data_IF_800691320923
#
_entry.id   IF_800691320923
#
_cell.length_a   1.000
_cell.length_b   1.000
_cell.length_c   1.000
_cell.angle_alpha   90.00
_cell.angle_beta   90.00
_cell.angle_gamma   90.00
#
_symmetry.space_group_name_H-M   'P 1'
#
loop_
_entity.id
_entity.type
_entity.pdbx_description
1 polymer ?
#
# COMPACT_ATOMS: atom_id res chain seq x y z
N UNK A 1 24.12 -4.62 23.00
CA UNK A 1 24.45 -5.81 22.05
C UNK A 1 24.26 -5.50 20.98
N UNK A 2 25.42 -5.50 19.86
CA UNK A 2 25.44 -5.61 18.56
C UNK A 2 24.08 -6.08 18.52
N UNK A 3 23.13 -5.10 16.94
CA UNK A 3 22.17 -5.57 16.03
C UNK A 3 22.34 -6.86 15.34
N UNK A 4 21.81 -7.74 15.17
CA UNK A 4 21.70 -8.56 13.77
C UNK A 4 22.19 -8.13 12.51
N UNK A 5 22.99 -8.41 12.14
CA UNK A 5 22.79 -7.73 10.31
C UNK A 5 21.86 -8.51 9.77
N UNK A 6 20.89 -8.19 8.72
CA UNK A 6 20.08 -8.24 7.70
C UNK A 6 20.60 -8.99 6.42
N UNK A 7 20.74 -10.40 6.32
CA UNK A 7 21.30 -11.11 5.11
C UNK A 7 20.56 -11.64 4.22
N UNK A 8 20.43 -10.67 3.04
CA UNK A 8 20.01 -10.52 1.54
C UNK A 8 20.33 -12.31 0.63
N UNK A 9 19.67 -13.69 1.20
CA UNK A 9 19.64 -15.04 0.63
C UNK A 9 18.64 -14.76 -0.14
N UNK A 10 17.50 -14.64 -0.14
CA UNK A 10 16.46 -14.74 -1.54
C UNK A 10 15.68 -13.57 -1.86
N UNK A 11 15.41 -13.52 -3.15
CA UNK A 11 14.42 -12.55 -3.33
C UNK A 11 13.44 -11.75 -2.64
N UNK A 12 13.76 -10.53 -2.32
CA UNK A 12 12.47 -9.60 -1.91
C UNK A 12 11.56 -9.49 -2.38
N UNK A 13 10.48 -9.89 -2.32
CA UNK A 13 8.63 -9.14 -2.53
C UNK A 13 7.78 -9.07 -1.34
N UNK A 14 7.68 -7.76 -1.82
CA UNK A 14 6.53 -7.06 -1.09
C UNK A 14 5.50 -7.56 -1.17
N UNK A 15 4.32 -7.80 -0.32
CA UNK A 15 2.69 -8.42 -0.14
C UNK A 15 2.11 -8.19 0.63
N UNK A 16 0.98 -8.00 0.29
CA UNK A 16 0.17 -7.86 1.64
C UNK A 16 -1.45 -8.01 1.20
N UNK A 17 -2.44 -7.93 2.87
CA UNK A 17 -3.49 -8.02 2.62
C UNK A 17 -4.40 -6.91 2.68
N UNK A 18 -5.61 -6.60 1.73
CA UNK A 18 -6.45 -6.15 1.16
C UNK A 18 -7.44 -7.17 1.27
N UNK A 19 -8.76 -5.72 1.25
CA UNK A 19 -10.53 -6.56 1.26
C UNK A 19 -11.06 -5.61 2.46
N UNK A 20 -12.28 -6.25 2.41
CA UNK A 20 -13.81 -5.90 3.33
C UNK A 20 -13.41 -6.01 4.87
N UNK A 21 -13.62 -5.44 6.13
CA UNK A 21 -13.34 -5.21 7.43
C UNK A 21 -14.41 -6.91 8.00
N UNK A 22 -13.81 -7.37 8.82
CA UNK A 22 -13.93 -8.76 9.50
C UNK A 22 -14.09 -9.74 8.29
N UNK A 23 -13.60 -10.25 7.34
CA UNK A 23 -12.71 -11.08 6.55
C UNK A 23 -11.68 -11.97 6.69
N UNK A 24 -11.34 -11.34 8.29
CA UNK A 24 -9.98 -12.44 8.38
C UNK A 24 -8.58 -11.91 8.14
N UNK A 25 -8.48 -10.66 7.52
CA UNK A 25 -6.95 -10.04 7.10
C UNK A 25 -5.94 -10.62 7.76
N UNK A 26 -6.05 -10.00 9.58
CA UNK A 26 -5.34 -10.03 10.24
C UNK A 26 -4.99 -11.52 10.83
N UNK A 27 -6.28 -12.05 11.01
CA UNK A 27 -6.12 -13.64 10.83
C UNK A 27 -5.65 -14.26 10.20
N UNK A 28 -5.99 -14.67 8.96
CA UNK A 28 -5.00 -14.75 7.94
C UNK A 28 -3.38 -14.80 7.75
N UNK A 29 -2.97 -13.43 8.58
CA UNK A 29 -1.79 -12.83 8.05
C UNK A 29 -1.03 -13.58 9.54
N UNK A 30 -1.36 -13.54 10.79
CA UNK A 30 -1.15 -14.69 11.85
C UNK A 30 -1.07 -16.05 12.01
N UNK A 31 -1.72 -16.49 10.41
CA UNK A 31 -1.52 -17.96 10.31
C UNK A 31 -0.30 -18.26 9.51
N UNK A 32 -0.19 -17.54 8.31
CA UNK A 32 0.89 -17.16 7.66
C UNK A 32 2.23 -16.64 8.33
N UNK A 33 2.49 -16.62 9.28
CA UNK A 33 3.53 -16.23 9.66
C UNK A 33 3.54 -17.08 10.75
N UNK A 34 3.01 -17.93 11.65
CA UNK A 34 2.86 -18.82 12.44
C UNK A 34 3.67 -19.93 11.44
N UNK A 35 3.41 -20.18 10.52
CA UNK A 35 3.77 -21.70 9.18
C UNK A 35 5.20 -21.17 8.73
N UNK A 36 5.58 -19.78 8.41
CA UNK A 36 6.64 -19.35 7.50
C UNK A 36 7.59 -18.65 8.20
N UNK A 37 7.58 -18.39 9.30
CA UNK A 37 8.21 -17.20 10.01
C UNK A 37 8.08 -17.22 11.55
N UNK A 38 8.44 -16.09 12.12
CA UNK A 38 8.05 -15.76 13.61
C UNK A 38 6.70 -15.59 13.76
N UNK A 39 6.35 -16.48 14.28
CA UNK A 39 4.69 -16.39 14.45
C UNK A 39 4.39 -15.23 15.67
N UNK A 40 3.46 -14.18 14.57
CA UNK A 40 3.01 -13.07 15.18
C UNK A 40 1.42 -13.08 15.56
N UNK A 41 1.11 -13.31 17.19
CA UNK A 41 -0.06 -13.37 17.14
C UNK A 41 -1.39 -12.57 16.91
N UNK A 42 -2.22 -12.43 16.56
CA UNK A 42 -3.62 -11.05 16.41
C UNK A 42 -3.02 -10.21 17.07
N UNK A 43 -3.24 -9.85 18.26
CA UNK A 43 -3.12 -8.47 19.34
C UNK A 43 -1.30 -8.46 19.20
N UNK A 44 -0.34 -8.80 18.46
CA UNK A 44 0.57 -8.34 18.03
C UNK A 44 0.74 -7.39 17.19
N UNK A 45 0.06 -8.36 15.71
CA UNK A 45 -0.46 -7.72 14.80
C UNK A 45 -0.90 -5.99 15.12
N UNK A 46 -2.32 -6.43 15.19
CA UNK A 46 -3.32 -5.06 16.02
C UNK A 46 -2.87 -4.73 17.19
N UNK A 47 -1.80 -4.07 17.52
CA UNK A 47 -0.87 -3.38 18.75
C UNK A 47 -1.27 -2.47 19.33
N UNK A 48 -1.96 -1.69 18.21
CA UNK A 48 -2.41 -0.44 19.13
C UNK A 48 -3.60 -0.33 19.96
N UNK A 49 -3.74 0.50 21.40
CA UNK A 49 -4.85 -0.24 22.18
C UNK A 49 -5.97 0.96 21.47
N UNK A 50 -6.12 1.28 20.35
CA UNK A 50 -7.13 1.63 20.42
C UNK A 50 -8.07 0.11 19.29
N UNK A 51 -7.16 -0.11 18.27
CA UNK A 51 -7.11 -1.50 17.27
C UNK A 51 -7.52 -2.79 18.49
N UNK A 52 -7.22 -2.80 19.52
CA UNK A 52 -7.52 -3.58 20.74
C UNK A 52 -9.21 -3.54 21.39
N UNK A 53 -9.06 -2.35 21.25
CA UNK A 53 -10.47 -2.34 21.96
C UNK A 53 -11.54 -2.05 20.57
N UNK A 54 -11.03 -1.83 19.83
CA UNK A 54 -12.54 -1.72 18.39
C UNK A 54 -12.40 -3.55 18.04
N UNK A 55 -11.20 -4.06 18.03
CA UNK A 55 -11.34 -5.31 17.21
C UNK A 55 -11.06 -5.22 15.85
N UNK A 56 -10.85 -3.78 15.30
CA UNK A 56 -9.83 -3.66 13.61
C UNK A 56 -8.85 -3.48 13.56
N UNK A 57 -8.17 -3.60 12.50
CA UNK A 57 -6.96 -2.72 11.99
C UNK A 57 -6.81 -1.32 11.73
N UNK A 58 -6.26 -0.92 12.20
CA UNK A 58 -6.25 1.22 11.93
C UNK A 58 -5.18 1.42 11.36
N UNK A 59 -3.96 0.73 11.36
CA UNK A 59 -2.82 1.13 11.28
C UNK A 59 -2.27 0.38 10.48
N UNK A 60 -1.24 0.40 9.35
CA UNK A 60 -0.62 -1.08 8.42
C UNK A 60 0.27 -1.51 9.42
N UNK A 61 0.23 -3.01 9.49
CA UNK A 61 1.48 -3.69 10.24
C UNK A 61 2.12 -4.11 9.23
N UNK A 62 3.41 -4.66 9.55
CA UNK A 62 4.22 -5.01 8.57
C UNK A 62 5.41 -6.50 9.38
N UNK A 63 5.23 -7.34 8.93
CA UNK A 63 5.29 -8.93 9.49
C UNK A 63 6.53 -9.25 8.14
N UNK A 64 7.63 -10.37 8.69
CA UNK A 64 7.97 -10.71 7.77
C UNK A 64 8.21 -12.39 7.90
N UNK A 65 8.28 -12.97 6.73
CA UNK A 65 8.43 -14.47 6.52
C UNK A 65 9.48 -14.89 5.68
N UNK A 66 9.40 -16.10 5.13
CA UNK A 66 10.68 -17.09 4.08
C UNK A 66 9.56 -18.19 3.45
N UNK A 67 9.14 -18.28 2.65
CA UNK A 67 8.79 -19.25 2.05
C UNK A 67 10.37 -19.95 1.48
N UNK A 68 10.29 -21.19 0.26
CA UNK A 68 11.86 -22.11 -0.03
C UNK A 68 12.04 -21.14 -1.16
N UNK A 69 11.68 -19.83 -1.10
CA UNK A 69 12.20 -19.44 -2.63
C UNK A 69 12.10 -17.82 -2.21
N UNK A 70 11.34 -17.14 -1.79
CA UNK A 70 11.14 -15.83 -1.27
C UNK A 70 11.63 -15.35 0.29
N UNK A 71 12.02 -14.40 0.48
CA UNK A 71 11.71 -13.51 1.47
C UNK A 71 10.79 -12.10 1.38
N UNK A 72 9.25 -12.41 2.45
CA UNK A 72 8.30 -11.86 2.47
C UNK A 72 8.36 -10.42 3.03
N UNK A 73 8.14 -9.39 2.85
CA UNK A 73 7.81 -8.23 3.91
C UNK A 73 6.24 -7.90 3.53
N UNK A 74 5.69 -8.14 4.80
CA UNK A 74 4.25 -8.41 4.44
C UNK A 74 3.28 -7.27 4.92
N UNK A 75 2.32 -6.55 4.96
CA UNK A 75 1.58 -5.07 4.89
C UNK A 75 0.33 -6.09 4.82
N UNK A 76 -0.18 -6.03 6.23
CA UNK A 76 -1.48 -6.34 6.56
C UNK A 76 -2.56 -4.96 7.06
N UNK A 77 -3.55 -4.88 5.56
CA UNK A 77 -4.14 -3.56 5.35
C UNK A 77 -5.03 -3.51 6.43
N UNK A 78 -5.86 -1.96 7.01
CA UNK A 78 -6.85 -1.80 6.78
C UNK A 78 -7.97 -2.44 6.49
N UNK A 79 -9.34 -2.39 6.87
CA UNK A 79 -10.54 -3.03 6.05
C UNK A 79 -11.64 -2.30 6.49
N UNK A 80 -11.80 -1.25 7.19
CA UNK A 80 -12.21 -0.15 7.54
C UNK A 80 -12.44 0.70 6.73
N UNK A 81 -13.34 1.48 5.91
CA UNK A 81 -13.50 2.70 5.09
C UNK A 81 -13.14 3.76 5.52
N UNK A 82 -13.26 3.93 7.39
CA UNK A 82 -12.28 5.63 7.64
C UNK A 82 -11.27 5.42 7.26
N UNK A 83 -10.23 4.07 7.24
CA UNK A 83 -8.86 4.10 7.64
C UNK A 83 -8.28 3.82 5.72
N UNK A 84 -9.14 3.87 4.38
CA UNK A 84 -8.63 4.13 3.46
C UNK A 84 -7.35 4.57 3.23
N UNK A 85 -7.25 5.71 4.02
CA UNK A 85 -5.81 6.86 3.37
C UNK A 85 -4.15 5.55 3.90
N UNK A 86 -5.07 4.89 4.80
CA UNK A 86 -3.60 3.75 5.51
C UNK A 86 -3.48 2.33 4.71
N UNK A 87 -4.86 2.18 3.96
CA UNK A 87 -4.91 1.25 2.85
C UNK A 87 -4.22 1.43 1.90
N UNK A 88 -4.03 2.65 0.93
CA UNK A 88 -3.76 3.25 -0.07
C UNK A 88 -2.21 3.07 0.30
N UNK A 89 -1.81 3.79 1.64
CA UNK A 89 -0.13 3.92 1.98
C UNK A 89 0.30 2.65 1.96
N UNK A 90 0.07 1.49 2.49
CA UNK A 90 0.10 0.00 2.60
C UNK A 90 -0.12 -0.56 1.15
N UNK A 91 -0.83 0.05 0.18
CA UNK A 91 -1.14 -1.25 -1.07
C UNK A 91 -0.11 -0.88 -1.95
N UNK A 92 0.24 0.92 -2.09
CA UNK A 92 1.40 1.70 -2.76
C UNK A 92 2.50 0.77 -2.25
N UNK A 93 3.00 -0.06 -1.57
CA UNK A 93 4.64 -0.67 -1.33
C UNK A 93 4.39 -1.89 -2.08
N UNK A 94 3.24 -2.76 -2.36
CA UNK A 94 3.29 -4.05 -2.74
C UNK A 94 3.42 -4.38 -4.38
N UNK A 95 4.04 -5.42 -4.33
CA UNK A 95 4.74 -5.78 -5.84
C UNK A 95 3.65 -6.65 -5.66
N UNK A 96 2.61 -7.31 -5.24
CA UNK A 96 1.57 -8.21 -5.38
C UNK A 96 0.91 -8.15 -4.01
N UNK A 97 -0.60 -8.30 -4.09
CA UNK A 97 -1.23 -8.64 -2.47
C UNK A 97 -2.43 -9.77 -2.71
N UNK A 98 -2.63 -10.21 -1.75
CA UNK A 98 -3.53 -11.39 -1.06
C UNK A 98 -5.23 -10.69 -0.69
N UNK A 99 -6.00 -10.60 -1.61
CA UNK A 99 -7.18 -10.49 -1.46
C UNK A 99 -7.74 -11.26 -0.64
N UNK A 100 -8.15 -11.01 0.29
CA UNK A 100 -9.24 -11.52 1.31
C UNK A 100 -10.36 -11.32 1.07
N UNK A 101 -11.55 -12.52 1.39
CA UNK A 101 -12.54 -12.14 1.11
C UNK A 101 -13.27 -13.56 1.81
N UNK A 102 -13.81 -13.57 2.77
CA UNK A 102 -15.15 -14.74 3.56
C UNK A 102 -15.92 -14.93 2.51
N UNK A 103 -15.84 -16.51 2.82
CA UNK A 103 -16.77 -17.48 1.46
C UNK A 103 -18.11 -17.13 1.95
N UNK A 104 -18.50 -16.73 3.31
CA UNK A 104 -19.87 -16.78 3.77
C UNK A 104 -20.83 -15.38 3.31
N UNK A 105 -19.70 -14.25 2.80
CA UNK A 105 -20.09 -12.97 2.91
C UNK A 105 -20.16 -12.21 1.50
N UNK A 106 -19.01 -13.40 0.31
CA UNK A 106 -18.46 -12.62 -1.01
C UNK A 106 -18.01 -11.17 -1.26
N UNK A 107 -17.64 -10.80 -1.89
CA UNK A 107 -16.86 -9.61 -2.19
C UNK A 107 -18.44 -8.08 -1.48
N UNK A 108 -17.78 -7.75 -0.67
CA UNK A 108 -18.48 -6.47 -0.36
C UNK A 108 -17.92 -5.10 -0.62
N UNK A 109 -18.38 -3.82 -0.44
CA UNK A 109 -18.22 -2.64 -1.10
C UNK A 109 -16.80 -2.28 -0.39
N UNK A 110 -16.24 -2.80 0.70
CA UNK A 110 -14.91 -2.16 0.66
C UNK A 110 -13.88 -3.41 0.40
N UNK A 111 -14.31 -4.31 -0.06
CA UNK A 111 -13.87 -5.37 -1.61
C UNK A 111 -13.69 -4.32 -2.49
N UNK A 112 -14.42 -4.40 -3.07
CA UNK A 112 -14.75 -3.69 -4.39
C UNK A 112 -13.86 -2.34 -4.34
N UNK A 113 -13.40 -1.65 -3.34
CA UNK A 113 -13.25 0.09 -3.29
C UNK A 113 -11.53 -0.94 -3.43
N UNK A 114 -11.04 -2.00 -2.46
CA UNK A 114 -10.34 -2.09 -2.14
C UNK A 114 -9.27 -2.40 -3.65
N UNK A 115 -10.10 -3.26 -4.58
CA UNK A 115 -9.68 -3.69 -5.51
C UNK A 115 -9.31 -2.42 -6.84
N UNK A 116 -10.04 -1.50 -6.71
CA UNK A 116 -9.97 -0.52 -7.63
C UNK A 116 -8.72 0.31 -6.96
N UNK A 117 -8.52 0.56 -5.90
CA UNK A 117 -7.82 1.31 -5.33
C UNK A 117 -6.21 0.60 -5.27
N UNK A 118 -6.15 -0.89 -5.02
CA UNK A 118 -4.85 -1.61 -5.65
C UNK A 118 -4.45 -1.46 -6.99
N UNK A 119 -5.41 -1.39 -7.48
CA UNK A 119 -5.19 -1.04 -9.40
C UNK A 119 -4.59 0.25 -9.62
N UNK A 120 -5.34 1.53 -8.83
CA UNK A 120 -4.45 3.24 -8.93
C UNK A 120 -3.51 3.22 -8.36
N UNK A 121 -2.99 2.28 -7.72
CA UNK A 121 -1.70 2.36 -6.77
C UNK A 121 -0.28 1.95 -7.34
N UNK A 122 -0.91 1.00 -8.59
CA UNK A 122 0.02 0.07 -9.34
C UNK A 122 -0.09 -1.55 -8.55
N UNK A 123 -0.51 -1.82 -7.91
CA UNK A 123 -0.19 -3.53 -7.58
C UNK A 123 -0.78 -4.12 -8.99
N UNK A 124 0.30 -4.76 -9.38
CA UNK A 124 0.19 -5.78 -10.33
C UNK A 124 -0.08 -6.91 -9.84
N UNK A 125 -0.17 -7.79 -9.18
CA UNK A 125 -0.55 -9.01 -9.30
C UNK A 125 -1.89 -9.28 -7.53
N UNK A 126 -2.82 -9.86 -8.34
CA UNK A 126 -3.78 -10.44 -6.98
C UNK A 126 -3.50 -11.85 -6.75
N UNK A 127 -3.60 -12.27 -5.62
CA UNK A 127 -3.68 -13.83 -5.17
C UNK A 127 -5.27 -13.93 -4.53
N UNK A 128 -6.26 -14.30 -4.74
CA UNK A 128 -7.56 -14.14 -3.60
C UNK A 128 -7.47 -15.81 -2.90
N UNK A 129 -7.45 -14.93 -1.68
CA UNK A 129 -7.93 -16.00 -0.53
C UNK A 129 -9.63 -16.06 0.06
N UNK A 130 -10.23 -17.06 -0.37
CA UNK A 130 -11.41 -17.09 0.32
C UNK A 130 -11.75 -18.00 1.12
N UNK A 131 -11.58 -17.06 2.13
CA UNK A 131 -11.40 -16.90 3.46
C UNK A 131 -12.79 -17.39 4.65
N UNK A 132 -12.92 -18.09 5.57
CA UNK A 132 -13.60 -18.92 6.19
C UNK A 132 -14.27 -20.39 5.85
N UNK A 133 -13.77 -20.61 4.37
CA UNK A 133 -14.37 -21.83 3.85
C UNK A 133 -15.18 -22.58 4.54
N UNK A 134 -14.42 -23.18 5.72
CA UNK A 134 -14.87 -23.79 6.98
C UNK A 134 -16.14 -23.76 7.75
N UNK A 135 -16.35 -22.74 7.78
CA UNK A 135 -18.20 -22.60 7.46
C UNK A 135 -19.46 -22.50 6.28
N UNK A 136 -18.62 -23.04 5.40
CA UNK A 136 -19.73 -22.91 4.09
C UNK A 136 -19.70 -24.47 3.53
N UNK A 137 -20.26 -25.35 4.19
CA UNK A 137 -20.42 -26.67 3.58
C UNK A 137 -21.09 -27.02 2.19
N UNK A 138 -21.66 -25.88 1.29
CA UNK A 138 -22.29 -26.21 0.30
C UNK A 138 -21.45 -25.60 -1.09
N UNK A 139 -20.75 -26.80 -1.61
CA UNK A 139 -19.75 -26.17 -2.83
C UNK A 139 -19.93 -25.28 -3.56
N UNK A 140 -21.89 -25.51 -4.69
CA UNK A 140 -21.84 -24.57 -5.06
C UNK A 140 -21.40 -22.91 -4.83
N UNK A 141 -22.18 -22.85 -3.49
CA UNK A 141 -21.89 -21.19 -2.94
C UNK A 141 -20.34 -20.79 -3.16
N UNK A 142 -19.42 -21.47 -2.78
CA UNK A 142 -17.97 -21.25 -2.73
C UNK A 142 -17.97 -21.71 -4.11
N UNK A 143 -18.66 -21.72 -5.47
CA UNK A 143 -18.19 -21.54 -7.05
C UNK A 143 -18.91 -20.20 -7.15
N UNK A 144 -20.09 -20.12 -6.40
CA UNK A 144 -20.81 -18.62 -6.55
C UNK A 144 -20.02 -17.35 -6.13
N UNK A 145 -19.30 -17.70 -5.07
CA UNK A 145 -18.43 -16.51 -4.82
C UNK A 145 -17.04 -16.06 -5.13
N UNK A 146 -16.14 -17.48 -5.55
CA UNK A 146 -15.47 -17.27 -6.61
C UNK A 146 -16.15 -16.69 -8.03
N UNK A 147 -16.87 -16.76 -8.92
CA UNK A 147 -17.08 -16.38 -10.08
C UNK A 147 -17.27 -14.78 -9.78
N UNK A 148 -18.27 -14.36 -8.61
CA UNK A 148 -18.30 -12.85 -8.47
C UNK A 148 -16.88 -12.10 -8.00
N UNK A 149 -16.31 -12.68 -7.14
CA UNK A 149 -14.67 -12.39 -7.22
C UNK A 149 -14.12 -12.20 -8.93
N UNK A 150 -14.10 -13.00 -9.37
CA UNK A 150 -13.17 -13.48 -10.63
C UNK A 150 -13.98 -12.19 -11.80
N UNK A 151 -15.37 -11.85 -11.37
CA UNK A 151 -15.98 -10.84 -12.47
C UNK A 151 -15.34 -9.71 -11.83
N UNK A 152 -15.75 -8.98 -10.14
CA UNK A 152 -14.98 -7.97 -9.81
C UNK A 152 -13.73 -8.04 -10.49
N UNK A 153 -12.88 -8.51 -10.24
CA UNK A 153 -11.30 -8.61 -10.96
C UNK A 153 -11.31 -8.14 -12.35
N UNK A 154 -12.15 -8.71 -12.97
CA UNK A 154 -11.81 -8.43 -14.58
C UNK A 154 -12.54 -7.26 -14.77
N UNK A 155 -13.75 -6.47 -13.95
CA UNK A 155 -13.98 -5.30 -14.12
C UNK A 155 -13.15 -4.43 -13.38
N UNK A 156 -12.11 -4.68 -13.20
CA UNK A 156 -11.01 -3.53 -12.43
C UNK A 156 -9.75 -3.67 -13.19
N UNK A 157 -9.82 -4.14 -14.25
CA UNK A 157 -8.10 -4.34 -15.62
C UNK A 157 -7.77 -5.51 -14.26
N UNK A 158 -7.71 -6.27 -13.56
CA UNK A 158 -7.33 -7.63 -13.53
C UNK A 158 -7.47 -8.70 -14.45
N UNK A 159 -6.15 -9.86 -14.50
CA UNK A 159 -6.42 -10.35 -15.12
C UNK A 159 -7.59 -11.59 -14.06
N UNK A 160 -8.87 -11.61 -13.90
CA UNK A 160 -9.93 -12.34 -13.04
C UNK A 160 -10.13 -13.56 -13.37
N UNK A 161 -10.11 -13.83 -14.79
CA UNK A 161 -10.10 -15.12 -15.11
C UNK A 161 -9.26 -16.29 -14.79
N UNK A 162 -8.07 -15.77 -14.76
CA UNK A 162 -6.39 -16.59 -14.79
C UNK A 162 -5.77 -16.25 -12.66
N UNK A 163 -6.69 -15.57 -12.36
CA UNK A 163 -6.17 -15.01 -11.38
C UNK A 163 -6.14 -16.65 -9.99
N UNK A 164 -5.47 -16.38 -9.23
CA UNK A 164 -5.39 -17.69 -8.32
C UNK A 164 -6.51 -17.85 -7.31
N UNK A 165 -7.35 -18.34 -7.21
CA UNK A 165 -7.91 -18.54 -6.21
C UNK A 165 -8.03 -19.86 -5.11
N UNK A 166 -8.33 -19.53 -4.00
CA UNK A 166 -7.37 -20.73 -2.62
C UNK A 166 -8.45 -20.47 -1.76
N UNK A 167 -9.24 -21.60 -1.66
CA UNK A 167 -9.64 -21.75 0.00
C UNK A 167 -9.22 -22.37 1.01
N UNK A 168 -9.59 -21.12 2.07
CA UNK A 168 -8.68 -21.29 3.26
C UNK A 168 -9.44 -21.08 4.40
N UNK A 169 -8.81 -20.94 5.61
CA UNK A 169 -9.48 -21.16 7.09
C UNK A 169 -8.17 -20.72 7.52
N UNK A 170 -7.53 -19.28 8.36
CA UNK A 170 -7.30 -18.67 8.90
C UNK A 170 -7.08 -18.71 10.18
N UNK A 171 -8.69 -19.13 10.79
CA UNK A 171 -8.67 -19.54 11.96
C UNK A 171 -8.19 -20.85 12.12
N UNK A 172 -9.10 -21.73 11.28
CA UNK A 172 -8.58 -23.42 11.61
C UNK A 172 -7.44 -23.51 11.61
N UNK A 173 -6.63 -23.00 10.69
CA UNK A 173 -4.89 -23.24 10.08
C UNK A 173 -4.47 -22.38 11.90
N UNK A 174 -4.26 -21.90 12.31
CA UNK A 174 -4.11 -21.21 13.98
C UNK A 174 -4.44 -22.26 14.73
N UNK A 175 -5.27 -22.56 14.86
CA UNK A 175 -6.06 -23.77 15.58
C UNK A 175 -5.51 -25.20 15.10
N UNK A 176 -4.64 -25.60 14.02
CA UNK A 176 -3.91 -26.23 13.62
C UNK A 176 -4.11 -27.85 13.11
N UNK A 177 -5.38 -27.52 12.61
CA UNK A 177 -6.46 -28.58 11.83
C UNK A 177 -5.84 -28.78 10.49
N UNK A 178 -4.83 -30.11 10.15
CA UNK A 178 -4.49 -30.36 9.27
C UNK A 178 -4.85 -29.92 7.73
N UNK A 179 -6.12 -29.65 7.40
CA UNK A 179 -6.79 -29.68 5.99
C UNK A 179 -6.60 -28.34 5.97
N UNK A 180 -6.74 -27.07 6.82
CA UNK A 180 -6.46 -25.61 6.46
C UNK A 180 -5.38 -25.12 7.23
N UNK A 181 -4.23 -26.13 7.64
CA UNK A 181 -2.64 -25.70 7.44
C UNK A 181 -2.29 -25.51 5.74
N UNK A 182 -3.08 -26.86 5.45
CA UNK A 182 -2.44 -27.50 3.91
C UNK A 182 -2.58 -26.32 3.23
N UNK A 183 -4.33 -26.05 3.06
CA UNK A 183 -4.49 -24.24 2.66
C UNK A 183 -4.25 -23.13 2.81
N UNK A 184 -3.28 -23.03 3.50
CA UNK A 184 -2.31 -21.71 3.64
C UNK A 184 -1.18 -22.35 3.16
N UNK A 185 -0.73 -23.46 3.17
CA UNK A 185 0.77 -23.39 2.66
C UNK A 185 0.31 -23.79 0.82
N UNK A 186 -0.75 -23.78 0.36
CA UNK A 186 -1.05 -24.00 -0.89
C UNK A 186 -1.48 -22.37 -1.29
N UNK A 187 -1.81 -21.42 -0.48
CA UNK A 187 -1.91 -20.40 -0.52
C UNK A 187 -0.51 -19.47 -0.94
N UNK A 188 0.10 -19.67 -0.39
CA UNK A 188 1.76 -19.94 -0.18
C UNK A 188 2.60 -19.75 -1.37
N UNK A 189 2.10 -20.92 -1.88
CA UNK A 189 2.87 -21.63 -3.52
C UNK A 189 2.13 -21.05 -4.35
N UNK A 190 1.10 -20.58 -4.30
CA UNK A 190 0.05 -19.40 -5.38
C UNK A 190 0.77 -18.28 -5.93
N UNK A 191 1.47 -17.57 -4.50
CA UNK A 191 1.63 -16.46 -4.01
C UNK A 191 3.35 -16.50 -5.10
N UNK A 192 3.65 -17.80 -4.74
CA UNK A 192 5.32 -17.73 -5.15
C UNK A 192 5.20 -17.71 -6.73
N UNK A 193 4.20 -18.64 -7.44
CA UNK A 193 3.97 -18.88 -8.52
C UNK A 193 3.42 -17.83 -9.18
N UNK A 194 2.84 -16.89 -9.13
CA UNK A 194 2.03 -15.79 -9.45
C UNK A 194 2.00 -14.69 -9.08
N UNK A 195 3.01 -14.32 -8.36
CA UNK A 195 3.80 -12.75 -8.30
C UNK A 195 5.10 -12.82 -8.89
N UNK A 196 5.18 -12.32 -9.68
CA UNK A 196 6.91 -12.49 -10.64
C UNK A 196 7.72 -11.75 -9.41
N UNK A 197 9.33 -12.05 -9.48
CA UNK A 197 10.35 -11.46 -8.74
C UNK A 197 10.24 -10.07 -9.32
N UNK A 198 10.02 -9.04 -9.00
CA UNK A 198 9.96 -7.16 -8.93
C UNK A 198 11.26 -7.05 -9.41
N UNK A 199 11.23 -6.23 -10.80
CA UNK A 199 12.13 -5.57 -11.23
C UNK A 199 12.45 -4.41 -9.98
N UNK A 200 13.75 -4.35 -9.95
CA UNK A 200 14.24 -3.15 -9.05
C UNK A 200 15.44 -1.94 -9.70
N UNK A 201 14.35 -0.81 -9.60
CA UNK A 201 15.37 0.39 -10.18
C UNK A 201 16.52 1.11 -9.20
N UNK A 202 17.50 0.09 -8.98
CA UNK A 202 18.62 0.28 -8.01
C UNK A 202 19.28 1.39 -8.48
N UNK A 203 19.70 1.42 -10.08
CA UNK A 203 20.41 2.85 -10.65
C UNK A 203 19.77 4.01 -10.62
N UNK A 204 18.39 4.24 -10.06
CA UNK A 204 17.66 5.64 -10.16
C UNK A 204 18.25 6.58 -8.88
N UNK A 205 18.76 7.56 -9.06
CA UNK A 205 18.42 8.21 -7.98
C UNK A 205 17.18 7.68 -6.61
N UNK A 206 18.09 7.69 -5.52
CA UNK A 206 17.54 7.09 -4.20
C UNK A 206 15.49 7.99 -3.79
N UNK A 207 15.06 7.05 -3.95
CA UNK A 207 13.82 7.92 -3.07
C UNK A 207 12.91 6.57 -2.38
N UNK A 208 12.55 7.48 -1.19
CA UNK A 208 11.58 7.04 -0.44
C UNK A 208 10.82 7.77 0.49
N UNK A 209 9.01 7.42 0.06
CA UNK A 209 8.29 8.29 0.88
C UNK A 209 8.04 7.72 2.24
N UNK A 210 7.91 9.04 3.13
CA UNK A 210 8.15 8.39 4.43
C UNK A 210 6.10 8.57 5.04
N UNK A 211 6.31 6.92 5.56
CA UNK A 211 4.89 6.70 5.95
C UNK A 211 5.16 6.89 7.68
N UNK A 212 5.78 7.01 8.19
CA UNK A 212 5.98 7.09 9.86
C UNK A 212 7.24 7.85 10.25
N UNK A 213 7.45 8.60 11.62
CA UNK A 213 8.59 9.22 12.05
C UNK A 213 7.78 8.96 13.38
N UNK A 214 9.03 8.26 13.91
CA UNK A 214 9.18 8.04 15.60
C UNK A 214 10.50 8.61 16.08
N UNK A 215 10.94 8.63 17.24
CA UNK A 215 11.65 9.11 18.19
C UNK A 215 12.67 7.34 19.21
N UNK A 216 13.76 7.70 18.59
CA UNK A 216 14.53 6.05 19.72
C UNK A 216 15.48 7.29 20.49
N UNK A 217 15.19 6.66 21.46
CA UNK A 217 15.75 7.45 23.10
C UNK A 217 17.33 7.19 22.98
N UNK A 218 17.92 7.90 22.77
CA UNK A 218 19.85 8.49 22.77
C UNK A 218 20.04 7.93 21.44
N UNK A 219 19.13 8.11 21.06
CA UNK A 219 19.61 7.94 19.05
C UNK A 219 18.96 8.89 18.17
N UNK A 220 18.00 9.24 18.57
CA UNK A 220 17.26 10.13 17.64
C UNK A 220 16.04 9.89 16.71
N UNK A 221 15.66 10.65 15.63
CA UNK A 221 14.72 10.82 14.65
C UNK A 221 15.07 9.59 13.47
N UNK A 222 13.82 8.30 13.57
CA UNK A 222 13.54 7.69 12.75
C UNK A 222 12.54 7.97 11.23
N UNK A 223 12.83 7.59 10.32
CA UNK A 223 11.76 7.58 9.51
C UNK A 223 11.66 6.51 8.68
N UNK A 224 10.06 5.88 8.58
CA UNK A 224 10.06 4.51 7.96
C UNK A 224 9.41 5.09 6.40
N UNK A 225 9.48 3.90 5.54
CA UNK A 225 8.87 3.94 4.44
C UNK A 225 9.50 2.39 3.60
N UNK A 226 9.07 2.19 2.51
CA UNK A 226 9.95 1.32 1.24
C UNK A 226 10.45 2.24 0.29
N UNK A 227 11.68 1.82 0.19
CA UNK A 227 12.75 2.47 -0.94
C UNK A 227 11.69 2.27 -2.20
N UNK A 228 11.25 2.99 -2.78
CA UNK A 228 10.33 3.37 -4.21
C UNK A 228 11.87 2.57 -5.12
N UNK A 229 12.92 3.67 -5.22
CA UNK A 229 13.94 3.45 -6.08
C UNK A 229 15.10 3.75 -5.59
N UNK A 230 16.33 3.40 -6.28
CA UNK A 230 17.74 3.52 -5.87
C UNK A 230 18.49 2.76 -4.97
N UNK A 231 19.72 3.10 -4.62
CA UNK A 231 20.10 2.81 -3.12
C UNK A 231 20.71 3.51 -2.25
N UNK A 232 20.89 3.47 -0.91
CA UNK A 232 21.36 4.39 -0.49
C UNK A 232 22.20 3.91 1.08
N UNK A 233 23.65 4.19 1.05
CA UNK A 233 23.92 3.30 1.71
C UNK A 233 24.56 4.57 3.02
N UNK A 234 24.59 3.65 4.41
CA UNK A 234 24.79 4.81 5.61
C UNK A 234 25.69 5.76 5.45
N UNK A 235 25.48 6.73 6.38
CA UNK A 235 26.63 8.17 6.19
C UNK A 235 26.47 8.69 5.13
N UNK A 236 25.27 8.75 4.09
CA UNK A 236 25.18 9.08 3.16
C UNK A 236 23.75 10.49 3.16
N UNK A 237 24.38 11.55 2.67
CA UNK A 237 23.27 12.48 2.73
C UNK A 237 21.95 12.51 1.50
N UNK A 238 21.60 13.04 2.33
CA UNK A 238 20.26 13.21 1.69
C UNK A 238 19.38 14.67 2.11
N UNK A 239 18.06 14.44 1.23
CA UNK A 239 17.02 15.70 1.31
C UNK A 239 16.23 14.84 1.64
N UNK A 240 15.27 16.06 2.68
CA UNK A 240 13.57 15.65 3.04
C UNK A 240 12.87 16.52 1.93
N UNK A 241 11.76 16.35 1.00
CA UNK A 241 11.22 17.13 0.16
C UNK A 241 9.63 16.75 0.59
N UNK A 242 9.10 17.63 0.25
CA UNK A 242 7.56 18.74 0.36
C UNK A 242 6.91 18.85 1.42
N UNK A 243 5.63 18.83 1.73
CA UNK A 243 4.87 19.51 2.71
C UNK A 243 5.82 20.77 2.85
N UNK A 244 6.65 20.54 3.39
CA UNK A 244 7.59 21.63 4.24
C UNK A 244 8.64 22.30 3.47
N UNK A 245 9.96 22.87 3.78
CA UNK A 245 11.29 23.64 3.11
C UNK A 245 11.62 22.28 3.28
N UNK A 246 12.51 22.37 1.89
CA UNK A 246 13.62 20.79 1.92
C UNK A 246 14.74 21.35 2.73
N UNK A 247 15.32 20.12 3.46
CA UNK A 247 16.04 19.94 4.52
C UNK A 247 17.05 19.13 4.13
N UNK A 248 18.33 19.65 4.55
CA UNK A 248 19.77 18.24 4.44
C UNK A 248 19.87 17.98 5.82
N UNK A 249 19.84 16.32 5.63
CA UNK A 249 20.21 15.68 6.29
C UNK A 249 21.26 14.22 5.97
N UNK A 250 21.73 13.36 7.02
CA UNK A 250 22.66 12.47 7.11
C UNK A 250 22.17 11.19 7.26
N UNK A 251 21.96 10.42 6.96
CA UNK A 251 21.56 8.80 7.47
C UNK A 251 22.59 8.14 7.94
N UNK A 252 22.43 7.81 9.43
CA UNK A 252 23.36 7.71 10.19
C UNK A 252 23.01 5.73 10.49
N UNK A 253 22.07 5.46 10.44
CA UNK A 253 21.74 4.01 10.34
C UNK A 253 20.68 3.57 9.17
N UNK A 254 20.63 2.37 9.16
CA UNK A 254 19.67 1.44 8.42
C UNK A 254 18.95 0.71 8.96
N UNK A 255 18.06 0.35 8.97
CA UNK A 255 17.21 -1.13 9.67
C UNK A 255 16.21 -1.83 8.71
N UNK A 256 16.10 -2.93 8.45
CA UNK A 256 15.19 -3.67 8.49
C UNK A 256 14.30 -4.48 9.09
N UNK A 257 13.05 -4.74 9.64
CA UNK A 257 13.06 -5.78 10.39
C UNK A 257 13.63 -6.12 12.18
N UNK A 258 14.06 -4.73 12.67
CA UNK A 258 15.11 -4.69 13.51
C UNK A 258 16.96 -5.14 13.56
N UNK A 259 17.01 -5.67 12.03
CA UNK A 259 18.28 -5.91 12.21
C UNK A 259 19.17 -4.59 11.03
N UNK A 260 20.15 -4.51 11.50
CA UNK A 260 21.14 -3.63 10.51
C UNK A 260 21.36 -4.03 8.97
N UNK A 261 21.38 -2.94 8.22
CA UNK A 261 21.57 -2.37 6.63
C UNK A 261 23.32 -1.67 7.02
N UNK A 262 24.44 -2.02 5.83
CA UNK A 262 25.08 -1.24 5.28
C UNK A 262 24.27 -0.23 4.55
N UNK A 263 23.50 -0.81 3.44
CA UNK A 263 22.63 -0.21 2.50
C UNK A 263 21.46 -0.36 2.12
N UNK A 264 20.42 0.55 1.53
CA UNK A 264 18.97 0.04 1.67
C UNK A 264 18.98 0.62 -0.25
N UNK A 265 18.49 -0.94 -0.31
CA UNK A 265 17.91 -0.97 -1.98
C UNK A 265 16.68 -0.75 -2.47
N UNK A 266 16.16 -0.58 -3.59
CA UNK A 266 15.12 -0.17 -3.85
C UNK A 266 13.67 -1.85 -3.71
N UNK A 267 12.46 -1.61 -3.03
CA UNK A 267 11.59 -2.40 -2.67
C UNK A 267 11.67 -2.93 -1.32
N UNK A 268 13.01 -2.30 -0.29
CA UNK A 268 13.30 -2.99 0.65
C UNK A 268 12.47 -1.76 1.67
N UNK A 269 11.44 -2.44 2.45
CA UNK A 269 10.69 -1.27 3.64
C UNK A 269 12.02 -1.40 5.45
N UNK A 270 12.43 -0.22 4.80
CA UNK A 270 13.53 0.23 6.08
C UNK A 270 13.23 1.24 7.19
N UNK A 271 13.98 1.35 7.76
CA UNK A 271 13.69 2.68 8.66
C UNK A 271 14.95 3.10 8.67
N UNK A 272 14.96 4.81 8.79
CA UNK A 272 16.34 5.73 8.17
C UNK A 272 17.06 6.26 9.28
N UNK A 273 17.91 5.90 10.01
CA UNK A 273 17.97 6.89 11.31
C UNK A 273 18.67 8.71 10.88
N UNK A 274 17.98 9.72 10.93
CA UNK A 274 18.31 10.80 10.50
C UNK A 274 19.27 11.68 11.46
N UNK A 275 19.95 12.20 11.11
CA UNK A 275 21.26 13.34 12.38
C UNK A 275 21.11 14.49 12.60
N UNK A 276 20.55 14.81 13.72
CA UNK A 276 20.36 16.40 13.98
C UNK A 276 19.11 16.61 13.54
N UNK A 277 17.46 15.72 13.31
CA UNK A 277 16.71 15.81 12.48
C UNK A 277 15.57 15.86 13.94
N UNK A 278 14.96 16.70 14.41
CA UNK A 278 14.23 16.44 15.55
C UNK A 278 12.40 15.74 14.64
N UNK A 279 12.07 15.46 15.92
CA UNK A 279 10.71 14.50 15.12
C UNK A 279 9.68 15.21 14.35
N UNK A 280 9.52 16.24 15.08
CA UNK A 280 8.67 18.20 14.79
C UNK A 280 9.46 18.32 13.54
N UNK A 281 10.66 18.31 12.53
CA UNK A 281 11.02 18.63 11.52
C UNK A 281 10.61 17.84 10.30
N UNK A 282 9.99 16.38 10.76
CA UNK A 282 9.63 15.62 9.49
C UNK A 282 8.56 15.01 9.70
N UNK A 283 7.74 14.91 8.59
CA UNK A 283 6.03 14.32 8.83
C UNK A 283 6.24 13.78 7.59
N UNK A 284 4.72 12.54 7.72
CA UNK A 284 4.53 11.54 6.87
C UNK A 284 3.99 12.40 5.74
N UNK A 285 4.18 11.97 4.63
CA UNK A 285 4.20 12.27 3.56
C UNK A 285 5.16 13.57 2.67
N UNK A 286 6.10 13.55 3.41
CA UNK A 286 7.33 14.12 2.66
C UNK A 286 8.10 12.43 2.26
N UNK A 287 9.32 13.20 1.11
CA UNK A 287 9.89 12.05 0.98
C UNK A 287 11.56 12.28 1.12
N UNK A 288 12.07 11.07 1.50
CA UNK A 288 13.47 11.20 1.35
C UNK A 288 14.62 10.85 0.15
N UNK A 289 15.07 11.71 -0.47
CA UNK A 289 15.79 11.49 -1.63
C UNK A 289 17.28 11.55 -1.67
N UNK A 290 18.27 11.42 -2.98
CA UNK A 290 19.54 11.79 -3.05
C UNK A 290 19.25 13.42 -3.18
N UNK A 291 20.16 14.42 -3.06
CA UNK A 291 19.99 15.45 -3.34
C UNK A 291 20.08 16.37 -4.34
N UNK A 292 19.27 16.96 -4.63
CA UNK A 292 19.05 17.78 -5.80
C UNK A 292 17.79 16.95 -7.08
N UNK A 293 18.12 15.57 -6.45
CA UNK A 293 17.10 14.19 -7.48
C UNK A 293 15.63 14.66 -8.02
N UNK A 294 14.83 15.12 -6.83
CA UNK A 294 13.57 15.57 -6.42
C UNK A 294 13.15 17.16 -6.19
N UNK A 295 12.21 17.94 -6.51
CA UNK A 295 11.96 19.15 -6.10
C UNK A 295 10.65 19.11 -5.86
N UNK A 296 9.87 19.97 -4.88
CA UNK A 296 8.50 20.37 -4.43
C UNK A 296 7.80 21.12 -5.27
N UNK A 297 6.19 20.59 -5.78
CA UNK A 297 5.86 21.09 -6.48
C UNK A 297 4.26 21.71 -6.14
N UNK A 298 3.48 23.06 -6.40
CA UNK A 298 2.29 23.03 -6.49
C UNK A 298 1.11 22.92 -7.36
N UNK A 299 1.36 23.13 -8.38
CA UNK A 299 1.03 23.24 -9.98
C UNK A 299 1.31 22.27 -11.18
N UNK A 300 0.47 21.12 -11.31
CA UNK A 300 1.11 20.63 -12.40
C UNK A 300 -0.35 20.47 -13.36
N UNK A 301 -0.36 19.92 -14.26
CA UNK A 301 -1.29 19.19 -15.54
C UNK A 301 -1.12 17.73 -15.59
N UNK A 302 -2.62 16.87 -15.28
CA UNK A 302 -2.38 15.71 -15.41
C UNK A 302 -3.79 14.99 -16.10
N UNK A 303 -3.50 13.97 -16.36
CA UNK A 303 -5.12 13.51 -17.24
C UNK A 303 -5.98 12.79 -16.26
N UNK A 304 -7.05 12.21 -15.52
CA UNK A 304 -7.80 11.72 -14.57
C UNK A 304 -8.94 11.09 -14.99
N UNK A 305 -9.22 9.66 -14.62
CA UNK A 305 -10.81 9.00 -14.96
C UNK A 305 -11.40 9.80 -13.85
N UNK A 306 -12.73 9.77 -13.67
CA UNK A 306 -13.68 10.06 -12.62
C UNK A 306 -14.16 9.37 -12.83
N UNK A 307 -14.51 8.16 -11.61
CA UNK A 307 -15.42 7.33 -11.29
C UNK A 307 -16.87 7.21 -11.66
N UNK A 308 -17.47 6.61 -12.28
CA UNK A 308 -18.84 6.58 -12.42
C UNK A 308 -19.69 5.95 -11.37
N UNK A 309 -20.87 6.58 -10.91
CA UNK A 309 -21.63 6.28 -10.10
C UNK A 309 -21.63 4.76 -9.65
N UNK A 310 -21.82 3.43 -10.75
CA UNK A 310 -21.90 2.25 -10.31
C UNK A 310 -20.49 1.66 -10.06
N UNK A 311 -19.14 2.60 -9.77
CA UNK A 311 -18.00 1.90 -9.70
C UNK A 311 -18.06 2.21 -8.24
N UNK A 312 -18.74 3.26 -7.86
CA UNK A 312 -18.69 4.10 -6.18
C UNK A 312 -18.28 5.23 -6.25
N UNK A 313 -18.20 5.59 -7.80
CA UNK A 313 -17.58 7.43 -7.48
C UNK A 313 -18.88 8.36 -7.22
N UNK A 314 -18.65 9.58 -8.23
CA UNK A 314 -19.77 10.62 -7.86
C UNK A 314 -20.95 10.40 -8.73
N UNK A 315 -22.31 11.14 -8.03
CA UNK A 315 -23.34 11.16 -8.92
C UNK A 315 -23.56 12.32 -9.56
N UNK A 316 -23.12 13.46 -9.32
CA UNK A 316 -22.94 14.28 -10.11
C UNK A 316 -22.18 15.38 -10.89
N UNK A 317 -21.48 15.73 -11.28
CA UNK A 317 -20.35 16.60 -12.63
C UNK A 317 -19.61 17.31 -11.48
N UNK A 318 -18.93 17.73 -11.69
CA UNK A 318 -17.70 19.01 -11.35
C UNK A 318 -17.44 19.91 -12.07
N UNK A 319 -17.54 21.29 -12.28
CA UNK A 319 -16.91 22.54 -12.81
C UNK A 319 -15.51 22.87 -11.77
N UNK A 320 -14.67 23.81 -12.99
CA UNK A 320 -13.96 24.20 -12.88
C UNK A 320 -13.89 25.37 -11.17
N UNK A 321 -12.86 24.82 -10.27
CA UNK A 321 -12.63 25.23 -9.00
C UNK A 321 -13.64 24.48 -8.66
N UNK A 322 -13.11 22.98 -8.47
CA UNK A 322 -13.55 21.74 -7.46
C UNK A 322 -12.19 21.62 -6.85
N UNK A 323 -12.64 21.23 -5.73
CA UNK A 323 -11.90 21.14 -4.52
C UNK A 323 -11.39 19.96 -3.82
N UNK A 324 -11.15 19.08 -4.76
CA UNK A 324 -11.19 17.31 -4.18
C UNK A 324 -9.62 17.64 -3.31
N UNK A 325 -9.54 16.10 -2.47
CA UNK A 325 -8.43 15.70 -1.81
C UNK A 325 -7.55 15.06 -3.10
N UNK A 326 -6.27 15.33 -3.21
CA UNK A 326 -5.21 14.74 -3.92
C UNK A 326 -4.08 13.68 -3.15
N UNK A 327 -4.84 12.41 -3.08
CA UNK A 327 -3.33 11.06 -2.88
C UNK A 327 -2.55 11.11 -3.91
N UNK A 328 -0.67 11.53 -3.30
CA UNK A 328 0.19 11.30 -3.77
C UNK A 328 0.93 10.12 -2.66
N UNK A 329 1.53 9.07 -3.16
CA UNK A 329 2.44 8.43 -2.62
C UNK A 329 1.54 8.30 -0.82
N UNK A 330 2.58 8.58 0.20
CA UNK A 330 1.91 8.39 1.58
C UNK A 330 1.11 9.98 2.24
N UNK A 331 0.99 11.14 1.34
CA UNK A 331 0.26 12.42 1.81
C UNK A 331 -1.16 12.50 0.74
N UNK A 332 -1.66 13.18 1.35
CA UNK A 332 -3.07 13.80 1.08
C UNK A 332 -3.12 15.33 1.23
N UNK A 333 -3.54 15.84 -0.19
CA UNK A 333 -3.17 17.53 0.02
C UNK A 333 -4.66 18.18 -0.56
N UNK A 334 -5.03 18.98 -0.38
CA UNK A 334 -6.20 19.50 -0.91
C UNK A 334 -5.92 20.49 -2.53
N UNK A 335 -6.57 19.91 -3.60
CA UNK A 335 -5.96 20.72 -4.87
C UNK A 335 -7.70 21.35 -5.11
N UNK A 336 -6.42 22.53 -6.25
CA UNK A 336 -8.09 23.52 -6.93
C UNK A 336 -7.94 23.21 -8.93
N UNK A 337 -9.20 22.40 -9.03
CA UNK A 337 -8.85 21.82 -10.43
C UNK A 337 -9.83 23.11 -11.24
N UNK A 338 -8.73 23.67 -12.69
CA UNK A 338 -9.15 24.05 -13.49
C UNK A 338 -9.35 22.92 -14.88
N UNK A 339 -10.70 22.95 -15.46
CA UNK A 339 -10.75 22.68 -16.46
C UNK A 339 -10.37 23.49 -17.73
N UNK A 340 -9.94 22.14 -19.40
CA UNK A 340 -9.14 22.68 -19.92
C UNK A 340 -10.91 23.95 -20.75
N UNK A 341 -9.92 25.19 -21.44
CA UNK A 341 -10.77 25.84 -22.39
C UNK A 341 -12.01 25.01 -22.82
N UNK A 342 -12.92 25.49 -22.73
CA UNK A 342 -14.19 24.64 -23.75
C UNK A 342 -14.80 23.51 -22.96
N UNK A 343 -14.61 22.81 -22.13
CA UNK A 343 -14.89 21.98 -20.98
C UNK A 343 -15.60 22.70 -20.06
N UNK A 344 -17.06 22.89 -20.10
CA UNK A 344 -18.00 23.20 -18.88
C UNK A 344 -17.73 22.73 -17.44
N UNK A 345 -18.03 21.32 -17.49
CA UNK A 345 -18.25 20.43 -16.46
C UNK A 345 -17.30 18.86 -16.91
N UNK A 346 -17.41 18.19 -15.95
CA UNK A 346 -16.54 16.61 -16.22
C UNK A 346 -17.51 15.61 -15.70
N UNK A 347 -18.47 15.15 -16.42
CA UNK A 347 -19.75 13.89 -15.91
C UNK A 347 -18.45 12.53 -15.31
N UNK A 348 -18.81 11.94 -14.11
CA UNK A 348 -18.96 10.72 -13.60
C UNK A 348 -18.50 9.18 -14.69
N UNK A 349 -17.54 8.60 -15.16
CA UNK A 349 -17.13 7.97 -16.28
C UNK A 349 -15.91 8.31 -17.54
N UNK A 350 -16.19 10.33 -17.25
CA UNK A 350 -15.06 10.72 -18.26
C UNK A 350 -13.91 11.03 -17.68
N UNK A 351 -12.90 10.44 -18.72
CA UNK A 351 -11.42 10.77 -18.58
C UNK A 351 -11.04 12.98 -19.32
N UNK A 352 -10.53 13.40 -18.39
CA UNK A 352 -10.09 14.50 -18.49
C UNK A 352 -9.07 14.54 -17.94
N UNK A 353 -8.42 15.76 -18.86
CA UNK A 353 -7.09 16.77 -18.41
C UNK A 353 -7.71 17.84 -17.81
N UNK A 354 -6.59 18.27 -17.14
CA UNK A 354 -7.07 19.42 -15.93
C UNK A 354 -5.48 19.65 -15.32
N UNK A 355 -6.00 20.74 -15.14
CA UNK A 355 -4.43 21.78 -14.37
C UNK A 355 -5.02 21.73 -12.88
N UNK A 356 -4.06 21.24 -12.00
CA UNK A 356 -4.29 21.40 -10.23
C UNK A 356 -3.37 22.11 -9.83
N UNK A 357 -3.71 22.98 -9.09
CA UNK A 357 -3.15 23.72 -7.72
C UNK A 357 -3.21 23.68 -6.80
N UNK A 358 -1.53 22.83 -5.92
CA UNK A 358 -2.54 22.39 -4.44
C UNK A 358 -2.20 23.25 -3.38
N UNK A 359 -2.72 23.00 -2.58
CA UNK A 359 -2.68 23.83 -1.12
C UNK A 359 -1.29 24.13 -0.73
N UNK A 360 -0.61 22.60 -0.33
CA UNK A 360 0.94 22.22 -0.18
C UNK A 360 1.72 21.95 -1.38
N UNK A 361 3.29 22.28 -1.29
CA UNK A 361 4.20 21.37 -2.22
C UNK A 361 3.94 20.14 -1.85
N UNK A 362 4.38 19.30 -2.99
CA UNK A 362 4.70 17.41 -2.60
C UNK A 362 5.78 17.71 -3.39
N UNK A 363 6.49 16.66 -3.07
CA UNK A 363 7.37 15.64 -4.39
C UNK A 363 7.09 15.21 -5.40
N UNK A 364 6.80 16.09 -6.00
CA UNK A 364 6.30 15.71 -7.58
C UNK A 364 7.70 15.17 -8.71
N UNK A 365 7.09 14.13 -9.73
CA UNK A 365 7.38 13.95 -10.99
C UNK A 365 6.32 13.92 -12.00
N UNK A 366 6.90 13.49 -13.37
CA UNK A 366 5.87 13.35 -14.09
C UNK A 366 6.03 12.34 -14.12
N UNK A 367 4.72 11.59 -14.90
CA UNK A 367 4.20 10.19 -14.64
C UNK A 367 3.83 9.69 -13.35
N UNK A 368 4.26 11.10 -12.34
CA UNK A 368 3.56 10.17 -10.66
C UNK A 368 2.00 9.64 -10.77
N UNK A 369 1.26 9.01 -10.59
CA UNK A 369 -0.05 9.08 -10.36
C UNK A 369 -0.75 8.94 -8.87
N UNK A 370 -1.66 9.49 -9.05
CA UNK A 370 -2.65 10.17 -7.89
C UNK A 370 -4.53 9.73 -7.40
N UNK A 371 -4.65 9.56 -7.04
CA UNK A 371 -5.95 9.21 -6.78
C UNK A 371 -6.55 10.66 -6.03
N UNK A 372 -7.98 11.27 -6.61
CA UNK A 372 -8.68 11.60 -6.50
C UNK A 372 -9.85 11.52 -5.51
N UNK A 373 -10.23 12.09 -4.36
CA UNK A 373 -11.09 11.70 -3.04
C UNK A 373 -12.24 12.86 -2.38
N UNK A 374 -13.12 12.34 -2.42
CA UNK A 374 -14.52 13.56 -1.68
C UNK A 374 -15.41 13.10 -0.69
N UNK A 375 -15.11 13.43 0.49
CA UNK A 375 -16.21 12.84 1.78
C UNK A 375 -15.96 11.42 1.72
N UNK A 376 -14.31 11.11 1.83
CA UNK A 376 -14.08 9.66 2.75
C UNK A 376 -14.25 8.61 0.89
N UNK A 377 -14.48 9.68 -0.02
CA UNK A 377 -14.60 8.27 -1.17
C UNK A 377 -13.67 8.47 -2.39
N UNK A 378 -13.27 7.56 -2.97
CA UNK A 378 -12.28 7.85 -4.57
C UNK A 378 -13.26 8.52 -5.37
N UNK A 379 -12.89 9.21 -5.87
CA UNK A 379 -13.89 9.60 -6.92
C UNK A 379 -13.23 10.03 -8.98
N UNK A 380 -12.11 9.57 -8.42
CA UNK A 380 -11.43 9.87 -9.48
C UNK A 380 -9.62 9.14 -9.01
N UNK A 381 -9.22 8.65 -10.54
CA UNK A 381 -7.46 8.90 -10.58
C UNK A 381 -7.15 9.16 -12.03
N UNK A 382 -5.60 9.29 -11.56
CA UNK A 382 -4.93 10.11 -12.83
C UNK A 382 -3.32 10.16 -12.34
N UNK A 383 -2.95 10.49 -13.75
CA UNK A 383 -1.15 10.63 -13.57
C UNK A 383 -0.64 11.92 -14.04
N UNK A 384 0.11 12.81 -13.14
CA UNK A 384 1.01 14.23 -13.68
C UNK A 384 1.39 13.98 -14.92
N UNK A 385 1.17 14.71 -15.77
CA UNK A 385 1.67 14.72 -17.30
C UNK A 385 2.82 15.91 -17.44
N UNK A 386 2.31 17.11 -16.86
CA UNK A 386 3.66 17.90 -16.88
C UNK A 386 3.57 19.17 -15.39
N UNK A 387 4.81 19.41 -14.83
CA UNK A 387 4.79 20.12 -13.88
C UNK A 387 4.75 21.56 -14.13
N UNK A 388 4.00 22.51 -13.48
CA UNK A 388 4.27 23.65 -14.20
C UNK A 388 5.16 24.75 -13.12
N UNK A 389 4.82 24.47 -11.76
CA UNK A 389 5.59 25.37 -10.44
C UNK A 389 5.79 24.42 -9.04
#
# INVERSE_FOLDING_TARGET
MAKEKFERGKPHCNIGTIGHVDHGKTTLTAAITKYFGDFRAYDQIDGAPEEKARGITISTAHVEYETENRHYAHVDCPGHADYVKNMITGAAQMDGAILVVAATDGPMAQTREHVLLAKQVGVPYLVVALNKADMVDDEEILELVELEVRELLSSQDFDGDNAPVVQVSGLKALEGDDKWVQSVLDLMEAVDENVPDPVRDKDKPFLMPIEDVFTITGRGTVVTGRAERGTLAINSEVEIVGLRPTQKTIVTGIEMFHKQLDEAWAGENCGLLLRGTKRDDVERGQVVVKPGSVTPHTNFEGTAYILSKDEGGRHNPFFTNYRPQFYFRTTDVTGVITLPEGTEMVMPGDTTDMTVELIQPIAMEEGLGYAIREGGRTVGAGTVTKILK
#
